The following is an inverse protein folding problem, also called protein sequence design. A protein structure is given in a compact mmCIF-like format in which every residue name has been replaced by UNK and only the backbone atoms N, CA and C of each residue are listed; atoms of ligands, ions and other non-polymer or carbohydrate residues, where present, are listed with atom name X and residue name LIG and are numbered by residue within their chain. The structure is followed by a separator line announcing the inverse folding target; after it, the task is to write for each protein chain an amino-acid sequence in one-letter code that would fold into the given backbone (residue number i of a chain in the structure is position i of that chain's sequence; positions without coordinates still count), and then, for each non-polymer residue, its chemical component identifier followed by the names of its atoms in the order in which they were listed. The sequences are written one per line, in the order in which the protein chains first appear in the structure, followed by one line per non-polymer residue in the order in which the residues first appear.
data_IF_924296111240
#
_entry.id   IF_924296111240
#
_cell.length_a   1.000
_cell.length_b   1.000
_cell.length_c   1.000
_cell.angle_alpha   90.00
_cell.angle_beta   90.00
_cell.angle_gamma   90.00
#
_symmetry.space_group_name_H-M   'P 1'
#
loop_
_entity.id
_entity.type
_entity.pdbx_description
1 polymer ?
#
# COMPACT_ATOMS: atom_id res chain seq x y z
N UNK A 1 4.85 -12.33 0.87
CA UNK A 1 3.35 -11.84 0.39
C UNK A 1 4.13 -10.96 -1.13
N UNK A 2 3.08 -10.98 -1.83
CA UNK A 2 3.22 -10.38 -3.16
C UNK A 2 3.32 -8.57 -2.49
N UNK A 3 3.95 -8.11 -3.67
CA UNK A 3 4.07 -6.72 -3.51
C UNK A 3 4.12 -6.13 -4.52
N UNK A 4 3.59 -4.70 -4.59
CA UNK A 4 3.65 -3.79 -5.98
C UNK A 4 4.20 -2.15 -5.78
N UNK A 5 4.73 -2.27 -6.68
CA UNK A 5 5.49 -0.55 -6.49
C UNK A 5 3.92 0.77 -7.11
N UNK A 6 3.94 1.77 -6.53
CA UNK A 6 3.08 2.22 -6.61
C UNK A 6 3.68 3.85 -6.57
N UNK A 7 4.36 4.87 -6.70
CA UNK A 7 4.43 6.38 -7.30
C UNK A 7 3.72 6.49 -5.65
N UNK A 8 4.76 7.38 -5.27
CA UNK A 8 4.87 7.27 -3.52
C UNK A 8 3.50 8.17 -3.08
N UNK A 9 2.95 9.14 -3.71
CA UNK A 9 1.88 9.98 -3.53
C UNK A 9 0.88 9.01 -3.58
N UNK A 10 0.66 7.89 -5.14
CA UNK A 10 -0.55 7.04 -4.88
C UNK A 10 -0.44 5.94 -4.48
N UNK A 11 0.57 5.16 -3.84
CA UNK A 11 1.08 4.77 -2.39
C UNK A 11 0.25 4.96 -1.10
N UNK A 12 0.45 6.47 -1.11
CA UNK A 12 -0.17 7.30 0.09
C UNK A 12 -1.56 7.40 -0.14
N UNK A 13 -2.17 7.60 -1.06
CA UNK A 13 -3.92 7.65 -1.27
C UNK A 13 -4.50 6.04 -1.09
N UNK A 14 -3.61 4.94 -1.39
CA UNK A 14 -4.10 3.42 -0.82
C UNK A 14 -4.08 3.26 0.56
N UNK A 15 -2.73 4.01 1.40
CA UNK A 15 -2.77 3.77 2.83
C UNK A 15 -3.97 4.48 3.40
N UNK A 16 -4.45 5.78 3.01
CA UNK A 16 -5.85 6.69 3.79
C UNK A 16 -6.60 6.18 3.31
N UNK A 17 -6.58 5.11 2.17
CA UNK A 17 -8.26 4.70 1.48
C UNK A 17 -8.56 5.05 0.37
N UNK A 18 -8.62 6.69 -0.10
CA UNK A 18 -8.88 7.25 -1.13
C UNK A 18 -8.84 6.70 -2.31
N UNK A 19 -7.78 5.78 -2.21
CA UNK A 19 -7.58 4.92 -3.91
C UNK A 19 -7.92 3.33 -3.36
N UNK A 20 -8.65 3.29 -3.96
CA UNK A 20 -9.38 1.98 -3.97
C UNK A 20 -9.32 0.85 -5.73
N UNK A 21 -8.78 1.78 -6.67
CA UNK A 21 -8.52 0.93 -7.28
C UNK A 21 -7.47 1.28 -8.36
N UNK A 22 -6.92 0.39 -8.28
CA UNK A 22 -5.06 0.52 -9.51
C UNK A 22 -5.51 -0.04 -10.57
N UNK A 23 -4.95 1.35 -12.04
CA UNK A 23 -5.21 0.85 -13.06
C UNK A 23 -3.52 0.64 -13.65
N UNK A 24 -3.56 -0.66 -14.20
CA UNK A 24 -2.50 -1.36 -14.96
C UNK A 24 -2.83 -1.95 -16.34
N UNK A 25 -1.92 -1.43 -16.73
CA UNK A 25 -1.83 -2.04 -18.91
C UNK A 25 -1.69 -3.64 -18.49
N UNK A 26 -1.66 -4.54 -17.39
CA UNK A 26 -1.31 -5.78 -17.68
C UNK A 26 -2.09 -6.38 -16.42
N UNK A 27 -2.98 -7.85 -17.14
CA UNK A 27 -3.99 -8.51 -15.79
C UNK A 27 -2.73 -9.01 -14.57
N UNK A 28 -3.10 -8.97 -13.34
CA UNK A 28 -3.16 -10.50 -12.96
C UNK A 28 -4.16 -11.39 -12.75
N UNK A 29 -3.80 -12.46 -12.31
CA UNK A 29 -4.48 -13.80 -11.82
C UNK A 29 -4.62 -13.61 -10.53
N UNK A 30 -3.14 -13.20 -10.07
CA UNK A 30 -3.31 -13.43 -8.54
C UNK A 30 -4.50 -12.38 -7.53
N UNK A 31 -5.44 -13.07 -6.98
CA UNK A 31 -6.42 -12.47 -5.79
C UNK A 31 -5.75 -12.35 -4.29
N UNK A 32 -6.00 -11.80 -3.59
CA UNK A 32 -5.91 -11.97 -1.88
C UNK A 32 -4.47 -10.87 -1.82
N UNK A 33 -3.82 -10.95 -0.39
CA UNK A 33 -3.04 -10.07 -0.20
C UNK A 33 -2.11 -9.48 -0.64
N UNK A 34 -1.76 -8.25 -1.15
CA UNK A 34 -1.06 -7.36 -1.71
C UNK A 34 -0.15 -5.96 -0.86
N UNK A 35 1.25 -6.11 -0.75
CA UNK A 35 1.94 -5.02 -0.34
C UNK A 35 2.33 -3.96 -1.02
N UNK A 36 1.89 -2.77 -0.68
CA UNK A 36 2.06 -1.67 -1.66
C UNK A 36 3.36 -0.97 -1.17
N UNK A 37 4.00 -0.67 -1.84
CA UNK A 37 5.60 -0.33 -1.83
C UNK A 37 5.48 1.06 -2.91
N UNK A 38 5.76 2.30 -2.27
CA UNK A 38 6.36 3.37 -2.24
C UNK A 38 7.65 3.43 -3.49
N UNK A 39 7.81 3.78 -4.10
CA UNK A 39 9.00 4.14 -5.18
C UNK A 39 9.86 5.20 -4.44
N UNK A 40 11.26 4.80 -5.17
CA UNK A 40 11.88 5.81 -4.19
C UNK A 40 12.12 7.37 -4.67
N UNK A 41 11.39 7.53 -5.79
CA UNK A 41 11.18 8.65 -6.02
C UNK A 41 10.80 9.71 -4.95
N UNK A 42 11.55 10.68 -4.37
CA UNK A 42 10.76 11.63 -3.50
C UNK A 42 10.05 12.77 -3.88
N UNK A 43 8.62 12.15 -3.01
CA UNK A 43 7.63 13.66 -3.47
C UNK A 43 7.90 13.72 -2.21
N UNK A 44 7.62 15.47 -2.12
CA UNK A 44 6.65 15.98 -0.46
C UNK A 44 5.65 15.13 0.17
N UNK A 45 5.55 15.36 1.71
CA UNK A 45 4.53 14.92 2.11
C UNK A 45 4.29 13.28 2.37
N UNK A 46 5.15 12.65 1.61
CA UNK A 46 5.15 10.73 1.23
C UNK A 46 6.34 10.85 2.02
N UNK A 47 5.92 9.29 1.98
CA UNK A 47 7.10 7.91 2.60
C UNK A 47 7.65 7.63 0.91
N UNK A 48 9.16 7.69 0.56
CA UNK A 48 9.56 7.17 -0.79
C UNK A 48 10.59 5.93 -0.18
N UNK A 49 10.28 5.28 -0.89
CA UNK A 49 11.10 3.85 -1.04
C UNK A 49 10.60 2.60 0.11
N UNK A 50 9.75 2.96 0.74
CA UNK A 50 8.93 2.08 1.60
C UNK A 50 7.49 0.85 1.45
N UNK A 51 8.19 0.11 2.15
CA UNK A 51 6.46 -0.59 2.32
C UNK A 51 5.74 -0.26 3.48
N UNK A 52 4.51 0.23 2.80
CA UNK A 52 3.69 1.19 3.82
C UNK A 52 2.44 0.17 4.22
N UNK A 53 1.73 -0.20 3.07
CA UNK A 53 0.56 -0.68 3.43
C UNK A 53 0.35 -1.85 2.78
N UNK A 54 -0.85 -3.11 3.20
CA UNK A 54 -1.21 -4.33 2.73
C UNK A 54 -2.73 -3.79 2.68
N UNK A 55 -2.97 -4.26 1.45
CA UNK A 55 -4.56 -4.66 0.55
C UNK A 55 -4.99 -5.91 0.49
N UNK A 56 -6.06 -5.78 -0.04
CA UNK A 56 -6.38 -7.21 -0.73
C UNK A 56 -6.96 -6.88 -1.97
N UNK A 57 -6.35 -7.35 -2.94
CA UNK A 57 -6.70 -7.45 -4.46
C UNK A 57 -7.78 -8.39 -4.89
N UNK A 58 -8.73 -7.98 -4.59
CA UNK A 58 -10.50 -8.48 -4.96
C UNK A 58 -10.97 -8.75 -6.38
N UNK A 59 -10.72 -8.06 -7.11
CA UNK A 59 -10.90 -8.20 -8.53
C UNK A 59 -10.27 -7.82 -9.37
N UNK A 60 -9.92 -8.13 -10.45
CA UNK A 60 -9.59 -7.69 -12.33
C UNK A 60 -10.20 -7.37 -13.18
N UNK A 61 -10.50 -6.17 -12.99
CA UNK A 61 -11.67 -6.11 -14.32
C UNK A 61 -10.85 -5.47 -15.67
N UNK A 62 -10.85 -6.11 -16.95
CA UNK A 62 -10.57 -5.71 -18.05
C UNK A 62 -11.27 -4.58 -18.86
N UNK A 63 -11.13 -3.00 -18.87
CA UNK A 63 -11.42 -2.27 -19.04
C UNK A 63 -11.43 -2.09 -21.22
N UNK A 64 -10.77 -2.37 -21.41
CA UNK A 64 -9.84 -2.00 -22.61
C UNK A 64 -8.95 -2.89 -23.12
N UNK A 65 -8.16 -2.86 -24.14
CA UNK A 65 -6.83 -3.06 -24.51
C UNK A 65 -5.67 -3.00 -23.58
N UNK A 66 -5.48 -3.59 -23.23
CA UNK A 66 -3.66 -3.59 -22.25
C UNK A 66 -4.37 -2.32 -21.31
N UNK A 67 -6.19 -2.17 -20.95
CA UNK A 67 -6.32 -1.31 -19.74
C UNK A 67 -7.38 -2.41 -18.71
N UNK A 68 -6.74 -2.42 -17.46
CA UNK A 68 -7.06 -3.11 -16.47
C UNK A 68 -7.52 -2.85 -15.38
N UNK A 69 -8.54 -2.66 -14.36
CA UNK A 69 -8.64 -2.03 -13.26
C UNK A 69 -8.41 -3.22 -12.11
N UNK A 70 -7.43 -2.99 -10.89
CA UNK A 70 -7.67 -4.21 -10.06
C UNK A 70 -8.37 -3.01 -8.68
N UNK A 71 -9.13 -4.37 -8.64
CA UNK A 71 -9.97 -3.54 -7.06
C UNK A 71 -9.13 -3.84 -6.07
N UNK A 72 -8.74 -2.94 -5.05
CA UNK A 72 -8.30 -3.12 -3.49
C UNK A 72 -9.21 -2.69 -2.55
N UNK A 73 -9.26 -3.65 -1.39
CA UNK A 73 -9.81 -3.42 -0.32
C UNK A 73 -9.07 -4.21 0.73
N UNK A 74 -9.94 -4.37 2.11
CA UNK A 74 -9.15 -4.47 3.40
C UNK A 74 -8.02 -3.74 3.38
N UNK A 75 -7.97 -2.62 3.39
CA UNK A 75 -6.46 -1.68 4.09
C UNK A 75 -5.93 -2.12 5.10
N UNK A 76 -5.16 -2.69 5.95
CA UNK A 76 -4.29 -3.01 7.11
C UNK A 76 -3.11 -2.16 6.91
N UNK A 77 -2.83 -1.30 8.12
CA UNK A 77 -1.88 -0.84 8.15
C UNK A 77 -0.80 -1.87 8.40
N UNK A 78 0.35 -1.63 8.48
CA UNK A 78 1.52 -2.16 8.86
C UNK A 78 3.07 -0.84 9.43
N UNK A 79 4.15 -1.25 10.40
CA UNK A 79 5.07 -0.67 10.24
C UNK A 79 5.71 -0.34 9.21
N UNK A 80 5.84 0.84 8.26
CA UNK A 80 6.51 0.91 7.41
C UNK A 80 8.37 0.36 7.32
N UNK A 81 8.79 -0.46 5.97
CA UNK A 81 10.03 -0.59 6.44
C UNK A 81 10.96 -0.81 5.16
N UNK A 82 11.81 -0.27 4.92
CA UNK A 82 12.85 0.24 3.37
C UNK A 82 12.98 -1.11 2.67
N UNK A 83 12.21 -0.71 1.54
CA UNK A 83 12.16 -1.85 0.31
C UNK A 83 12.54 -1.25 -1.30
N UNK A 84 13.35 -1.67 -1.80
CA UNK A 84 13.58 -1.96 -3.34
C UNK A 84 12.50 -2.25 -3.85
N UNK A 85 11.45 -0.88 -4.62
CA UNK A 85 10.47 -1.50 -5.31
C UNK A 85 10.93 -2.17 -6.83
N UNK A 86 10.43 -2.45 -7.40
CA UNK A 86 10.19 -3.85 -8.52
C UNK A 86 9.32 -3.68 -9.53
N UNK A 87 9.80 -3.85 -10.94
CA UNK A 87 8.91 -3.22 -12.06
C UNK A 87 7.70 -5.02 -11.54
N UNK A 88 6.66 -4.65 -11.91
CA UNK A 88 5.50 -5.89 -12.30
C UNK A 88 5.42 -6.77 -10.44
N UNK A 89 4.50 -7.57 -10.40
CA UNK A 89 4.80 -7.87 -9.17
C UNK A 89 5.85 -9.39 -8.82
N UNK A 90 6.02 -8.63 -7.33
CA UNK A 90 7.58 -9.22 -6.95
C UNK A 90 6.97 -9.76 -5.35
N UNK A 91 7.93 -10.25 -4.64
CA UNK A 91 8.12 -10.79 -3.72
C UNK A 91 8.73 -10.40 -2.79
N UNK A 92 8.08 -9.93 -1.49
CA UNK A 92 9.05 -9.38 0.01
C UNK A 92 8.42 -10.48 0.60
N UNK A 93 9.03 -10.59 2.08
CA UNK A 93 9.13 -11.32 3.04
C UNK A 93 8.88 -10.97 4.16
N UNK A 94 7.63 -12.11 4.25
CA UNK A 94 6.01 -12.09 5.61
C UNK A 94 6.78 -11.88 6.71
N UNK A 95 8.28 -12.41 7.03
CA UNK A 95 8.68 -11.64 8.25
C UNK A 95 8.88 -10.43 8.73
N UNK A 96 9.35 -9.49 7.54
CA UNK A 96 9.24 -8.32 8.00
C UNK A 96 7.98 -7.32 8.07
N UNK A 97 6.98 -8.05 7.62
CA UNK A 97 5.28 -7.33 7.72
C UNK A 97 5.29 -7.35 9.12
N UNK A 98 4.72 -6.53 9.76
CA UNK A 98 3.79 -6.01 10.99
C UNK A 98 3.03 -5.27 10.96
N UNK A 99 1.90 -5.42 11.12
CA UNK A 99 0.47 -5.02 11.65
C UNK A 99 0.23 -4.29 12.61
N UNK A 100 -0.32 -2.94 12.15
CA UNK A 100 -1.25 -2.84 13.75
C UNK A 100 -2.54 -2.93 13.50
N UNK A 101 -3.05 -3.39 14.21
CA UNK A 101 -4.49 -3.65 13.74
C UNK A 101 -5.21 -2.91 14.68
N UNK A 102 -4.78 -2.21 15.98
CA UNK A 102 -5.72 -1.37 16.51
C UNK A 102 -5.74 0.36 15.95
N UNK A 103 -5.16 0.01 14.82
CA UNK A 103 -5.71 1.50 13.85
C UNK A 103 -6.00 0.71 12.00
N UNK A 104 -6.06 0.28 12.06
CA UNK A 104 -7.09 -0.40 11.18
C UNK A 104 -8.28 -0.10 11.36
N UNK A 105 -9.12 0.69 9.68
CA UNK A 105 -10.23 1.11 9.55
C UNK A 105 -11.42 0.12 10.55
N UNK A 106 -11.05 -0.67 10.53
CA UNK A 106 -12.39 -1.96 10.87
C UNK A 106 -12.11 -1.67 12.53
N UNK A 107 -11.45 -1.55 13.36
CA UNK A 107 -11.11 -1.37 14.78
C UNK A 107 -11.54 0.04 15.25
N UNK A 108 -12.07 1.13 13.93
CA UNK A 108 -12.35 2.45 14.11
C UNK A 108 -11.60 3.06 15.43
N UNK A 109 -10.19 3.16 14.98
CA UNK A 109 -9.48 4.04 15.66
C UNK A 109 -9.91 5.31 15.89
N UNK A 110 -9.49 5.94 17.52
CA UNK A 110 -9.34 7.19 17.59
C UNK A 110 -8.26 8.06 17.32
N UNK A 111 -9.09 9.19 17.16
CA UNK A 111 -7.63 10.62 15.70
C UNK A 111 -6.56 10.30 16.89
N UNK A 112 -6.49 10.29 18.58
CA UNK A 112 -5.02 9.94 19.20
C UNK A 112 -4.73 8.79 18.55
N UNK A 113 -4.73 8.05 18.73
CA UNK A 113 -4.11 6.63 18.48
C UNK A 113 -3.65 6.52 16.71
N UNK A 114 -4.25 7.13 16.14
CA UNK A 114 -3.95 7.45 14.43
C UNK A 114 -3.04 8.34 14.92
N UNK A 115 -2.75 9.47 14.86
CA UNK A 115 -2.04 10.24 15.53
C UNK A 115 -0.76 9.74 16.35
N UNK A 116 -0.78 8.93 17.01
CA UNK A 116 -0.02 8.43 18.28
C UNK A 116 0.77 7.19 17.17
N UNK A 117 0.38 6.60 16.21
CA UNK A 117 0.75 6.04 15.29
C UNK A 117 1.46 6.94 13.99
N UNK A 118 0.97 7.54 13.44
CA UNK A 118 1.66 8.53 12.49
C UNK A 118 3.06 9.33 12.90
N UNK A 119 2.92 10.39 14.04
CA UNK A 119 4.03 10.24 14.74
C UNK A 119 5.06 9.51 15.11
N UNK A 120 4.82 8.09 15.41
CA UNK A 120 5.55 7.38 15.69
C UNK A 120 6.81 6.55 14.37
N UNK A 121 5.63 6.47 13.52
CA UNK A 121 5.60 5.70 12.11
C UNK A 121 6.10 6.10 10.69
N UNK A 122 5.24 7.29 10.62
CA UNK A 122 5.17 7.72 9.26
C UNK A 122 6.04 9.07 8.99
N UNK A 123 5.30 9.95 10.52
CA UNK A 123 6.01 11.52 10.05
C UNK A 123 7.84 11.30 10.20
N UNK A 124 8.34 10.75 10.70
CA UNK A 124 10.23 10.28 10.68
C UNK A 124 10.53 10.07 9.39
N UNK A 125 9.39 9.35 8.21
CA UNK A 125 9.92 8.91 7.67
C UNK A 125 9.48 9.96 5.93
N UNK A 126 8.61 10.74 6.47
CA UNK A 126 8.15 11.46 5.39
C UNK A 126 9.06 12.50 4.73
N UNK A 127 9.14 12.72 3.58
CA UNK A 127 9.98 13.45 3.01
C UNK A 127 9.53 14.83 2.27
#
# INVERSE_FOLDING_TARGET
MKALSLRADYAWDVLAGDKTVEYRSWPTKYLGDLLICATAQKIPETIPGHAIVVVRVKDVKKLGDRQYAWQLDNVRVIEPFPVKGRQRLFNVDDSLIKYHPEIDDENHPSDAAVEAFANKYLVPLMY
#
